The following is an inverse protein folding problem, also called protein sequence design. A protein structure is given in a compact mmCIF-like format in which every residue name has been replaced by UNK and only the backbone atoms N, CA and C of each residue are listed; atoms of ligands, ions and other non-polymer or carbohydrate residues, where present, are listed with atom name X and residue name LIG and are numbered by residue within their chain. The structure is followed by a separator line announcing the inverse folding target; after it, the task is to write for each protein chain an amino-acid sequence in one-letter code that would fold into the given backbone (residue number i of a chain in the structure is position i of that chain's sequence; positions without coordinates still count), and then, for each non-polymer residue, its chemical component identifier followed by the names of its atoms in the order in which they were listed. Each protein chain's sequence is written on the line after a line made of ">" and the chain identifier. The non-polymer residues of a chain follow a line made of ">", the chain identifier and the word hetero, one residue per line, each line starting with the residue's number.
data_IF_460721189394
#
_entry.id   IF_460721189394
#
_cell.length_a   1.000
_cell.length_b   1.000
_cell.length_c   1.000
_cell.angle_alpha   90.00
_cell.angle_beta   90.00
_cell.angle_gamma   90.00
#
_symmetry.space_group_name_H-M   'P 1'
#
loop_
_entity.id
_entity.type
_entity.pdbx_description
1 polymer ?
#
# COMPACT_ATOMS: atom_id res chain seq x y z
N UNK A 1 19.86 39.18 11.79
CA UNK A 1 19.08 38.89 12.83
C UNK A 1 17.79 38.49 12.42
N UNK A 2 17.91 37.13 12.55
CA UNK A 2 16.68 36.27 11.96
C UNK A 2 15.46 36.06 12.77
N UNK A 3 14.51 36.05 12.00
CA UNK A 3 13.37 35.85 12.66
C UNK A 3 11.81 35.13 11.58
N UNK A 4 11.77 33.86 11.97
CA UNK A 4 10.37 33.03 12.18
C UNK A 4 9.81 32.64 10.82
N UNK A 5 10.18 31.51 10.30
CA UNK A 5 9.33 30.28 10.96
C UNK A 5 7.47 30.19 10.49
N UNK A 6 7.84 29.71 9.25
CA UNK A 6 6.43 29.30 9.01
C UNK A 6 6.47 27.97 8.21
N UNK A 7 6.88 26.75 8.39
CA UNK A 7 5.41 25.77 8.70
C UNK A 7 4.87 25.34 7.46
N UNK A 8 5.22 24.73 6.32
CA UNK A 8 4.81 23.89 5.24
C UNK A 8 5.30 22.42 5.83
N UNK A 9 4.59 22.19 7.05
CA UNK A 9 4.96 20.80 7.22
C UNK A 9 4.25 19.91 5.13
N UNK A 10 5.10 20.11 4.06
CA UNK A 10 4.34 19.58 2.88
C UNK A 10 4.48 18.13 3.64
N UNK A 11 3.18 17.10 3.37
CA UNK A 11 2.97 15.78 3.50
C UNK A 11 3.93 15.42 2.49
N UNK A 12 5.21 15.26 2.48
CA UNK A 12 6.03 14.58 1.51
C UNK A 12 5.57 13.52 1.64
N UNK A 13 4.84 12.93 0.73
CA UNK A 13 4.76 11.50 0.87
C UNK A 13 6.26 11.71 0.31
N UNK A 14 6.16 10.06 0.28
CA UNK A 14 7.78 9.67 -0.14
C UNK A 14 8.26 9.92 -1.73
N UNK A 15 8.93 10.62 -2.46
CA UNK A 15 9.24 10.34 -3.44
C UNK A 15 8.69 9.58 -4.46
N UNK A 16 7.80 9.79 -5.73
CA UNK A 16 7.15 8.51 -6.65
C UNK A 16 7.90 7.40 -6.63
N UNK A 17 9.04 7.30 -6.64
CA UNK A 17 9.78 5.81 -6.57
C UNK A 17 10.42 5.37 -5.92
N UNK A 18 10.00 5.91 -4.22
CA UNK A 18 10.82 5.66 -2.94
C UNK A 18 9.65 4.87 -2.42
N UNK A 19 8.20 4.61 -2.43
CA UNK A 19 7.38 4.48 -1.59
C UNK A 19 7.79 2.82 -0.99
N UNK A 20 7.74 2.19 -0.12
CA UNK A 20 8.08 0.84 0.42
C UNK A 20 6.45 0.37 1.00
N UNK A 21 6.38 -0.81 1.00
CA UNK A 21 5.63 -1.28 1.82
C UNK A 21 3.91 -0.55 1.80
N UNK A 22 3.38 -0.30 2.94
CA UNK A 22 2.37 0.47 3.53
C UNK A 22 1.83 1.84 2.42
N UNK A 23 3.12 2.57 2.26
CA UNK A 23 3.15 3.75 1.49
C UNK A 23 3.30 3.19 0.02
N UNK A 24 3.51 2.15 -0.51
CA UNK A 24 3.63 1.75 -2.21
C UNK A 24 1.95 1.60 -2.17
N UNK A 25 1.22 0.86 -1.42
CA UNK A 25 -0.01 0.25 -1.23
C UNK A 25 -1.11 1.68 -1.65
N UNK A 26 -0.41 2.32 -0.73
CA UNK A 26 -1.24 3.56 -0.31
C UNK A 26 -1.29 4.57 -1.50
N UNK A 27 -0.08 4.76 -1.97
CA UNK A 27 0.06 5.55 -3.33
C UNK A 27 -0.35 4.55 -4.76
N UNK A 28 -0.35 3.46 -4.85
CA UNK A 28 -0.82 2.66 -5.80
C UNK A 28 -2.10 2.67 -5.91
N UNK A 29 -3.31 2.61 -4.59
CA UNK A 29 -4.63 2.89 -4.49
C UNK A 29 -5.05 4.29 -3.99
N UNK A 30 -3.95 5.38 -4.37
CA UNK A 30 -4.71 6.95 -4.12
C UNK A 30 -5.21 7.32 -5.15
N UNK A 31 -6.45 7.67 -4.37
CA UNK A 31 -7.52 8.26 -5.36
C UNK A 31 -8.73 7.33 -4.96
N UNK A 32 -8.65 6.40 -4.23
CA UNK A 32 -9.82 5.00 -4.40
C UNK A 32 -10.83 5.46 -2.91
N UNK A 33 -12.07 5.53 -3.66
CA UNK A 33 -13.10 5.35 -2.73
C UNK A 33 -13.30 3.98 -2.13
N UNK A 34 -13.86 4.21 -0.68
CA UNK A 34 -13.83 2.86 -0.13
C UNK A 34 -15.60 3.30 0.59
N UNK A 35 -15.97 1.89 0.93
CA UNK A 35 -15.43 0.32 0.93
C UNK A 35 -15.50 0.05 -0.67
N UNK A 36 -14.59 -0.52 -0.71
CA UNK A 36 -14.02 -1.49 -2.37
C UNK A 36 -13.67 -2.91 -2.24
N UNK A 37 -14.30 -3.33 -3.35
CA UNK A 37 -14.58 -5.14 -3.67
C UNK A 37 -12.62 -5.45 -4.11
N UNK A 38 -12.16 -6.46 -3.47
CA UNK A 38 -10.89 -7.06 -4.02
C UNK A 38 -11.25 -6.98 -5.76
N UNK A 39 -12.06 -7.20 -6.90
CA UNK A 39 -11.74 -7.13 -8.12
C UNK A 39 -11.83 -5.92 -8.50
N UNK A 40 -12.22 -4.75 -8.01
CA UNK A 40 -12.22 -2.97 -7.98
C UNK A 40 -11.11 -2.47 -7.60
N UNK A 41 -10.37 -3.35 -6.61
CA UNK A 41 -8.90 -3.27 -6.31
C UNK A 41 -8.04 -3.36 -7.57
N UNK A 42 -8.00 -4.67 -7.74
CA UNK A 42 -7.52 -5.07 -8.58
C UNK A 42 -7.30 -4.47 -10.40
N UNK A 43 -8.50 -3.82 -10.55
CA UNK A 43 -8.97 -3.26 -11.70
C UNK A 43 -8.11 -2.35 -11.90
N UNK A 44 -7.94 -1.65 -10.40
CA UNK A 44 -7.15 -0.60 -10.64
C UNK A 44 -5.90 -0.77 -10.62
N UNK A 45 -5.40 -1.45 -9.97
CA UNK A 45 -3.72 -1.95 -10.03
C UNK A 45 -3.52 -2.83 -11.08
N UNK A 46 -4.01 -2.74 -12.23
CA UNK A 46 -3.93 -3.64 -13.54
C UNK A 46 -2.73 -3.05 -14.56
N UNK A 47 -2.17 -2.14 -13.89
CA UNK A 47 -0.50 -1.83 -14.24
C UNK A 47 0.62 -1.87 -13.18
N UNK A 48 0.20 -1.98 -12.33
CA UNK A 48 1.08 -2.20 -10.88
C UNK A 48 0.82 -3.13 -9.68
N UNK A 49 0.39 -4.84 -10.56
CA UNK A 49 0.79 -5.79 -9.72
C UNK A 49 1.55 -5.97 -8.51
N UNK A 50 2.97 -5.61 -9.44
CA UNK A 50 4.25 -5.50 -8.47
C UNK A 50 4.30 -4.50 -7.69
N UNK A 51 3.93 -4.39 -6.12
CA UNK A 51 4.24 -3.89 -5.62
C UNK A 51 5.83 -3.52 -4.38
N UNK A 52 6.52 -2.68 -4.66
CA UNK A 52 8.05 -2.96 -3.95
C UNK A 52 7.30 -2.56 -1.89
N UNK A 53 7.49 -4.26 -1.26
CA UNK A 53 7.07 -3.89 -0.21
C UNK A 53 8.63 -3.58 0.89
N UNK A 54 9.84 -4.07 -0.04
CA UNK A 54 10.83 -3.47 0.64
C UNK A 54 11.81 -3.08 -0.60
N UNK A 55 12.92 -2.81 0.03
CA UNK A 55 14.15 -2.59 -0.77
C UNK A 55 14.45 -3.58 -1.63
N UNK A 56 14.38 -4.75 -1.31
CA UNK A 56 15.04 -6.35 -1.94
C UNK A 56 14.14 -6.98 -2.10
N UNK A 57 12.47 -6.66 -1.55
CA UNK A 57 11.10 -7.50 -1.97
C UNK A 57 10.16 -6.77 -2.64
N UNK A 58 10.01 -7.39 -3.49
CA UNK A 58 8.36 -7.10 -3.99
C UNK A 58 7.79 -7.77 -3.59
N UNK A 59 6.11 -7.70 -3.94
CA UNK A 59 5.27 -8.51 -3.77
C UNK A 59 4.26 -8.21 -4.61
N UNK A 60 3.76 -9.46 -5.04
CA UNK A 60 2.40 -9.12 -6.22
C UNK A 60 0.89 -8.91 -4.82
N UNK A 61 1.11 -8.12 -5.59
CA UNK A 61 -0.59 -7.91 -4.96
C UNK A 61 -1.45 -8.26 -5.13
N UNK A 62 -2.02 -8.54 -6.06
CA UNK A 62 -3.23 -9.48 -6.55
C UNK A 62 -2.61 -10.93 -6.05
N UNK A 63 -1.87 -11.70 -5.94
CA UNK A 63 -2.07 -13.02 -5.52
C UNK A 63 -2.47 -13.03 -3.97
N UNK A 64 -1.91 -11.99 -3.14
CA UNK A 64 -2.10 -11.34 -1.33
C UNK A 64 -3.84 -11.26 -1.20
N UNK A 65 -3.94 -10.87 -2.24
CA UNK A 65 -5.31 -10.66 -2.29
C UNK A 65 -6.29 -11.69 -2.33
N UNK A 66 -6.03 -12.55 -3.23
CA UNK A 66 -6.67 -13.81 -3.62
C UNK A 66 -6.14 -14.83 -2.34
N UNK A 67 -4.97 -14.90 -1.79
CA UNK A 67 -4.99 -15.34 -0.90
C UNK A 67 -5.62 -15.42 0.85
N UNK A 68 -5.73 -14.22 0.92
CA UNK A 68 -6.32 -13.71 1.98
C UNK A 68 -8.46 -13.90 2.28
N UNK A 69 -8.44 -14.35 0.98
CA UNK A 69 -10.04 -15.02 0.63
C UNK A 69 -10.77 -13.77 1.20
N UNK A 70 -11.00 -12.86 1.16
CA UNK A 70 -11.20 -11.44 1.54
C UNK A 70 -11.50 -10.89 -0.05
N UNK A 71 -13.00 -10.21 -0.04
CA UNK A 71 -13.79 -9.89 -1.04
C UNK A 71 -14.09 -8.91 -1.09
N UNK A 72 -13.98 -7.44 0.00
CA UNK A 72 -14.14 -6.38 0.42
C UNK A 72 -13.86 -5.94 1.78
N UNK A 73 -13.31 -4.92 1.01
CA UNK A 73 -12.36 -3.82 2.20
C UNK A 73 -13.24 -2.77 2.33
N UNK A 74 -13.44 -2.54 3.99
CA UNK A 74 -14.25 -1.32 4.04
C UNK A 74 -13.08 0.37 4.51
N UNK A 75 -11.95 -0.09 4.24
CA UNK A 75 -11.23 1.25 4.46
C UNK A 75 -9.98 0.46 3.62
N UNK A 76 -9.19 1.98 3.73
CA UNK A 76 -7.27 1.61 2.96
C UNK A 76 -6.47 0.71 4.50
N UNK A 77 -7.02 1.26 5.82
CA UNK A 77 -6.30 0.98 6.72
C UNK A 77 -6.69 -0.57 6.69
N UNK A 78 -7.71 -0.93 6.42
CA UNK A 78 -8.03 -2.14 6.82
C UNK A 78 -7.32 -3.12 5.43
N UNK A 79 -7.31 -2.58 4.14
CA UNK A 79 -7.05 -3.47 2.90
C UNK A 79 -5.34 -3.97 3.65
N UNK A 80 -4.66 -2.40 3.57
CA UNK A 80 -3.14 -2.54 4.00
C UNK A 80 -2.68 -3.57 5.13
N UNK A 81 -3.55 -3.28 6.36
CA UNK A 81 -3.39 -4.54 7.32
C UNK A 81 -3.29 -5.99 6.75
N UNK A 82 -4.61 -6.30 6.10
CA UNK A 82 -4.54 -7.67 5.57
C UNK A 82 -3.21 -7.97 4.85
N UNK A 83 -2.85 -6.98 3.42
CA UNK A 83 -1.62 -7.01 3.21
C UNK A 83 -0.60 -7.54 4.52
N UNK A 84 -0.31 -6.41 5.23
CA UNK A 84 0.84 -6.98 6.22
C UNK A 84 0.44 -7.72 6.61
N UNK A 85 0.05 -8.21 6.90
CA UNK A 85 -0.23 -9.89 7.93
C UNK A 85 -0.17 -11.07 7.02
N UNK A 86 -0.58 -11.18 5.43
CA UNK A 86 -0.32 -11.78 4.64
C UNK A 86 1.15 -12.24 4.18
N UNK A 87 1.79 -10.97 3.74
CA UNK A 87 3.33 -10.74 3.55
C UNK A 87 4.46 -11.68 5.02
N UNK A 88 3.34 -10.73 5.77
CA UNK A 88 4.76 -11.30 7.40
C UNK A 88 4.30 -13.26 7.64
N UNK A 89 2.95 -13.54 7.09
CA UNK A 89 2.91 -15.09 7.10
C UNK A 89 3.67 -15.91 6.26
N UNK A 90 3.94 -15.10 4.84
CA UNK A 90 5.08 -15.79 3.75
C UNK A 90 6.34 -15.81 4.44
N UNK A 91 6.79 -15.05 5.26
CA UNK A 91 8.15 -15.12 5.80
C UNK A 91 8.43 -16.30 7.20
N UNK A 92 8.25 -17.86 6.67
CA UNK A 92 8.67 -18.17 7.42
C UNK A 92 10.15 -17.84 8.32
N UNK A 93 10.12 -17.78 9.77
CA UNK A 93 11.27 -18.00 10.74
C UNK A 93 12.07 -18.88 10.22
N UNK A 94 13.45 -18.43 9.79
CA UNK A 94 14.75 -19.32 9.69
C UNK A 94 15.45 -19.06 11.04
#
# INVERSE_FOLDING_TARGET
>A
MPNQSEQGREDRGPDKGEAYGVAAVTQALAGRDFPASKEQILEQIKSHEEIHWTKEKTIDLRSLLEQTGQDRFESMPELVEVISQSVREEEPVA
#
